data_IF_551359085231
#
_entry.id   IF_551359085231
#
_cell.length_a   1.000
_cell.length_b   1.000
_cell.length_c   1.000
_cell.angle_alpha   90.00
_cell.angle_beta   90.00
_cell.angle_gamma   90.00
#
_symmetry.space_group_name_H-M   'P 1'
#
loop_
_entity.id
_entity.type
_entity.pdbx_description
1 polymer ?
#
# COMPACT_ATOMS: atom_id res chain seq x y z
N UNK A 1 -11.04 3.47 -28.73
CA UNK A 1 -10.10 2.73 -27.96
C UNK A 1 -9.25 1.92 -28.92
N UNK A 2 -7.54 2.35 -28.62
CA UNK A 2 -6.67 1.33 -29.55
C UNK A 2 -6.02 0.46 -28.54
N UNK A 3 -6.24 -0.62 -28.88
CA UNK A 3 -5.55 -1.28 -27.90
C UNK A 3 -3.44 -1.58 -28.15
N UNK A 4 -3.08 -2.17 -27.20
CA UNK A 4 -1.33 -2.08 -27.27
C UNK A 4 -0.87 -2.44 -28.85
N UNK A 5 -1.43 -3.51 -29.14
CA UNK A 5 -0.66 -4.07 -30.00
C UNK A 5 -1.00 -3.63 -31.89
N UNK A 6 -1.82 -2.34 -31.64
CA UNK A 6 -2.47 -1.25 -32.76
C UNK A 6 -1.18 -0.12 -32.70
N UNK A 7 -1.24 0.17 -31.36
CA UNK A 7 -0.04 1.42 -30.80
C UNK A 7 1.64 0.98 -31.13
N UNK A 8 2.11 -0.14 -31.10
CA UNK A 8 3.25 -0.59 -30.69
C UNK A 8 3.84 -1.04 -31.26
N UNK A 9 4.92 -1.39 -32.55
CA UNK A 9 4.93 -2.40 -32.97
C UNK A 9 6.02 -3.60 -32.22
N UNK A 10 6.48 -3.59 -30.94
CA UNK A 10 6.79 -4.54 -30.08
C UNK A 10 6.60 -4.33 -28.75
N UNK A 11 6.31 -5.14 -27.59
CA UNK A 11 6.43 -5.56 -26.45
C UNK A 11 6.93 -6.01 -25.66
N UNK A 12 7.88 -5.62 -25.26
CA UNK A 12 8.98 -5.82 -24.13
C UNK A 12 8.33 -6.34 -22.54
N UNK A 13 8.14 -7.73 -22.15
CA UNK A 13 7.44 -8.18 -20.93
C UNK A 13 9.02 -8.34 -19.80
N UNK A 14 9.09 -7.57 -18.55
CA UNK A 14 10.06 -8.04 -17.38
C UNK A 14 9.28 -8.70 -16.46
N UNK A 15 9.86 -9.88 -16.10
CA UNK A 15 9.95 -10.44 -15.06
C UNK A 15 11.07 -10.33 -14.32
N UNK A 16 11.03 -9.21 -12.82
CA UNK A 16 11.63 -8.51 -12.23
C UNK A 16 12.42 -9.74 -10.50
N UNK A 17 13.64 -9.58 -10.78
CA UNK A 17 14.17 -11.02 -9.31
C UNK A 17 15.18 -9.28 -8.53
N UNK A 18 15.48 -10.39 -7.27
CA UNK A 18 16.25 -9.31 -6.71
C UNK A 18 17.43 -9.02 -7.57
N UNK A 19 18.32 -10.17 -8.33
CA UNK A 19 19.70 -10.10 -8.78
C UNK A 19 19.67 -9.48 -10.47
N UNK A 20 18.82 -10.27 -10.91
CA UNK A 20 18.81 -10.27 -12.17
C UNK A 20 17.45 -10.07 -12.75
N UNK A 21 16.98 -9.09 -13.86
CA UNK A 21 15.48 -8.77 -14.74
C UNK A 21 15.77 -9.61 -16.23
N UNK A 22 15.02 -11.03 -15.90
CA UNK A 22 14.24 -11.66 -17.49
C UNK A 22 13.66 -10.69 -18.08
N UNK A 23 13.93 -10.36 -19.93
CA UNK A 23 13.54 -9.57 -20.54
C UNK A 23 12.71 -10.48 -21.90
N UNK A 24 12.10 -10.27 -22.08
CA UNK A 24 10.94 -10.92 -23.58
C UNK A 24 10.31 -10.07 -23.75
N UNK A 25 11.27 -9.95 -25.79
CA UNK A 25 10.73 -8.93 -26.51
C UNK A 25 9.68 -9.83 -27.62
N UNK A 26 8.70 -9.35 -27.64
CA UNK A 26 7.57 -9.96 -28.95
C UNK A 26 7.22 -8.99 -29.63
N UNK A 27 7.11 -9.39 -31.18
CA UNK A 27 6.17 -8.54 -31.96
C UNK A 27 4.66 -8.37 -31.98
N UNK A 28 4.15 -6.94 -31.60
CA UNK A 28 2.97 -6.54 -31.06
C UNK A 28 2.00 -6.97 -31.53
N UNK A 29 1.62 -7.02 -33.20
CA UNK A 29 0.77 -7.28 -33.80
C UNK A 29 0.45 -9.34 -34.04
N UNK A 30 1.66 -9.99 -33.59
CA UNK A 30 1.11 -11.39 -33.15
C UNK A 30 1.86 -12.06 -31.86
N UNK A 31 2.22 -11.20 -30.87
CA UNK A 31 2.97 -11.83 -30.01
C UNK A 31 4.01 -12.96 -30.40
N UNK A 32 4.33 -13.34 -31.51
CA UNK A 32 5.32 -14.09 -31.30
C UNK A 32 7.06 -13.06 -30.79
N UNK A 33 7.48 -14.02 -30.27
CA UNK A 33 9.00 -14.07 -29.43
C UNK A 33 9.96 -13.59 -30.54
N UNK A 34 10.78 -12.76 -30.29
CA UNK A 34 11.40 -12.11 -31.29
C UNK A 34 13.22 -11.94 -30.35
N UNK A 35 13.20 -12.02 -29.62
CA UNK A 35 14.14 -12.48 -28.49
C UNK A 35 13.88 -12.06 -26.82
N UNK A 36 14.99 -13.09 -26.18
CA UNK A 36 14.76 -13.47 -24.23
C UNK A 36 16.25 -12.68 -23.69
N UNK A 37 16.40 -11.92 -23.16
CA UNK A 37 17.92 -11.67 -22.17
C UNK A 37 17.21 -11.55 -20.66
N UNK A 38 18.59 -11.83 -20.02
CA UNK A 38 18.91 -11.56 -19.01
C UNK A 38 19.35 -10.67 -18.48
N UNK A 39 19.39 -9.59 -17.40
CA UNK A 39 20.63 -8.76 -16.95
C UNK A 39 20.59 -8.41 -15.48
N UNK A 40 21.75 -8.11 -14.61
CA UNK A 40 21.32 -7.55 -13.78
C UNK A 40 20.55 -6.30 -13.11
N UNK A 41 20.42 -6.13 -12.31
CA UNK A 41 19.40 -5.04 -11.14
C UNK A 41 20.36 -4.20 -11.03
N UNK A 42 21.61 -3.92 -11.58
CA UNK A 42 22.46 -2.41 -11.19
C UNK A 42 22.40 -1.84 -12.41
N UNK A 43 22.53 -0.31 -12.36
CA UNK A 43 22.39 0.55 -13.10
C UNK A 43 22.98 0.50 -14.64
N UNK A 44 24.22 0.07 -14.55
CA UNK A 44 24.89 -0.86 -15.60
C UNK A 44 24.21 -2.08 -16.88
N UNK A 45 23.52 -2.56 -15.80
CA UNK A 45 22.57 -3.75 -16.42
C UNK A 45 21.01 -3.28 -16.86
N UNK A 46 20.71 -2.34 -16.26
CA UNK A 46 19.54 -1.40 -16.90
C UNK A 46 19.41 -1.09 -18.11
N UNK A 47 21.29 -0.33 -18.23
CA UNK A 47 21.46 0.45 -19.24
C UNK A 47 21.67 -0.58 -20.69
N UNK A 48 22.07 -1.82 -20.41
CA UNK A 48 22.79 -2.58 -21.09
C UNK A 48 21.15 -2.73 -21.87
N UNK A 49 19.87 -3.47 -20.87
CA UNK A 49 18.67 -4.00 -21.40
C UNK A 49 17.81 -2.89 -22.25
N UNK A 50 18.20 -1.59 -22.03
CA UNK A 50 17.48 -0.94 -23.03
C UNK A 50 18.03 -0.76 -24.21
N UNK A 51 19.78 -0.50 -24.38
CA UNK A 51 20.32 -0.88 -25.73
C UNK A 51 19.88 -2.07 -26.29
N UNK A 52 19.84 -3.44 -25.37
CA UNK A 52 19.94 -4.31 -26.07
C UNK A 52 18.22 -4.62 -27.00
N UNK A 53 17.36 -3.66 -25.81
CA UNK A 53 15.89 -3.51 -26.64
C UNK A 53 16.51 -2.83 -28.24
N UNK A 54 16.35 -1.74 -27.57
CA UNK A 54 16.67 -0.22 -28.78
C UNK A 54 17.49 -0.90 -30.44
N UNK A 55 18.35 -2.25 -30.21
CA UNK A 55 19.56 -3.02 -31.01
C UNK A 55 18.29 -3.77 -31.83
N UNK A 56 17.15 -4.28 -31.39
CA UNK A 56 16.41 -5.00 -31.74
C UNK A 56 15.21 -4.92 -32.23
N UNK A 57 14.82 -3.26 -32.27
CA UNK A 57 13.84 -2.85 -32.29
C UNK A 57 13.91 -1.71 -33.35
N UNK A 58 12.93 -1.10 -34.73
CA UNK A 58 13.23 0.01 -35.10
C UNK A 58 12.29 0.65 -34.91
N UNK A 59 10.97 0.29 -34.25
CA UNK A 59 9.63 1.12 -34.24
C UNK A 59 9.45 1.15 -32.78
N UNK A 60 8.34 1.47 -32.58
CA UNK A 60 7.35 1.84 -31.17
C UNK A 60 7.71 0.66 -30.19
N UNK A 61 7.98 0.65 -28.87
CA UNK A 61 7.98 -0.39 -27.74
C UNK A 61 7.53 0.26 -25.95
N UNK A 62 6.57 -0.94 -26.26
CA UNK A 62 5.81 -0.84 -25.32
C UNK A 62 6.85 -1.81 -24.17
N UNK A 63 6.82 -1.42 -22.23
CA UNK A 63 7.31 -1.66 -21.93
C UNK A 63 6.09 -2.21 -20.31
N UNK A 64 6.01 -3.55 -20.27
CA UNK A 64 4.85 -4.56 -19.40
C UNK A 64 5.68 -4.55 -18.41
N UNK A 65 5.81 -4.22 -16.89
CA UNK A 65 6.73 -4.33 -16.28
C UNK A 65 6.46 -5.32 -14.68
N UNK A 66 6.54 -6.44 -14.28
CA UNK A 66 6.08 -6.80 -13.30
C UNK A 66 7.06 -6.09 -12.19
N UNK A 67 5.95 -5.96 -10.57
CA UNK A 67 6.41 -5.46 -9.50
C UNK A 67 7.56 -4.18 -9.75
N UNK A 68 6.70 -3.38 -10.31
CA UNK A 68 7.47 -1.44 -10.45
C UNK A 68 7.36 -0.97 -9.35
N UNK A 69 7.00 -1.67 -8.21
CA UNK A 69 7.30 -0.73 -6.28
C UNK A 69 7.94 -1.34 -6.01
N UNK A 70 8.66 -2.79 -6.02
CA UNK A 70 9.35 -3.53 -5.94
C UNK A 70 10.66 -3.59 -6.27
N UNK A 71 10.96 -4.71 -6.74
CA UNK A 71 12.47 -5.25 -7.30
C UNK A 71 12.46 -4.58 -8.95
N UNK A 72 11.10 -4.15 -9.26
CA UNK A 72 11.30 -3.48 -10.65
C UNK A 72 11.29 -2.17 -10.62
N UNK A 73 11.73 -1.31 -9.43
CA UNK A 73 11.50 0.06 -9.35
C UNK A 73 12.43 0.63 -10.35
N UNK A 74 13.76 0.17 -10.18
CA UNK A 74 15.08 0.74 -10.77
C UNK A 74 14.76 0.77 -12.13
N UNK A 75 14.21 -0.66 -12.69
CA UNK A 75 14.33 -0.72 -14.85
C UNK A 75 12.91 0.27 -14.80
N UNK A 76 11.85 0.41 -13.89
CA UNK A 76 10.50 1.54 -14.21
C UNK A 76 11.28 2.58 -14.58
N UNK A 77 12.33 3.55 -13.78
CA UNK A 77 12.59 4.36 -13.83
C UNK A 77 13.59 4.42 -14.97
N UNK A 78 14.61 3.85 -15.41
CA UNK A 78 15.13 3.93 -16.56
C UNK A 78 14.84 3.69 -17.54
N UNK A 79 13.55 2.86 -17.76
CA UNK A 79 12.58 2.91 -19.02
C UNK A 79 11.92 4.12 -19.70
N UNK A 80 11.20 4.67 -18.50
CA UNK A 80 10.56 5.76 -17.72
C UNK A 80 11.78 7.32 -18.63
N UNK A 81 12.67 7.49 -18.11
CA UNK A 81 13.77 8.41 -17.92
C UNK A 81 14.39 7.91 -19.93
N UNK A 82 14.38 6.94 -20.24
CA UNK A 82 14.42 6.78 -21.92
C UNK A 82 13.92 6.64 -22.55
N UNK A 83 12.31 7.58 -22.15
CA UNK A 83 11.04 7.61 -23.04
C UNK A 83 10.41 6.38 -23.44
N UNK A 84 10.47 5.15 -22.73
CA UNK A 84 9.22 4.22 -23.12
C UNK A 84 7.90 4.25 -21.99
N UNK A 85 7.36 4.13 -22.76
CA UNK A 85 6.14 3.95 -21.96
C UNK A 85 5.54 2.10 -21.34
N UNK A 86 5.72 2.51 -20.09
CA UNK A 86 5.68 1.78 -19.34
C UNK A 86 4.20 1.43 -18.51
N UNK A 87 3.69 -0.08 -18.39
CA UNK A 87 2.26 -0.24 -17.48
C UNK A 87 3.16 -1.34 -16.42
N UNK A 88 2.36 -1.07 -15.60
CA UNK A 88 2.47 -2.09 -14.37
C UNK A 88 1.43 -3.58 -14.66
N UNK A 89 2.34 -4.61 -14.86
CA UNK A 89 1.48 -5.74 -14.93
C UNK A 89 1.08 -7.00 -13.76
N UNK A 90 0.67 -7.82 -13.24
CA UNK A 90 0.39 -8.44 -12.50
C UNK A 90 1.18 -10.16 -12.75
N UNK A 91 2.10 -10.72 -12.00
CA UNK A 91 1.76 -11.92 -11.99
C UNK A 91 1.28 -12.61 -13.00
N UNK A 92 1.09 -13.76 -13.44
CA UNK A 92 0.70 -14.35 -14.49
C UNK A 92 -0.55 -15.67 -13.10
N UNK A 93 -1.62 -16.10 -13.63
CA UNK A 93 -2.22 -16.69 -12.28
C UNK A 93 -1.70 -17.88 -12.48
N UNK A 94 -1.56 -18.58 -11.38
CA UNK A 94 -1.23 -20.24 -11.09
C UNK A 94 -1.31 -21.24 -11.85
N UNK A 95 -2.69 -21.14 -12.28
CA UNK A 95 -3.18 -21.65 -13.42
C UNK A 95 -3.05 -21.71 -15.03
N UNK A 96 -2.44 -20.62 -15.33
CA UNK A 96 -1.43 -20.61 -16.86
C UNK A 96 -0.28 -21.37 -16.95
N UNK A 97 0.33 -21.55 -15.83
CA UNK A 97 1.51 -22.70 -15.59
C UNK A 97 1.36 -24.08 -15.26
N UNK A 98 0.16 -24.62 -15.41
CA UNK A 98 -0.45 -26.00 -15.23
C UNK A 98 0.30 -27.17 -16.41
N UNK A 99 0.62 -26.74 -17.31
CA UNK A 99 1.27 -27.55 -18.29
C UNK A 99 2.50 -27.03 -18.59
N UNK A 100 3.13 -26.01 -18.76
CA UNK A 100 4.15 -25.33 -19.22
C UNK A 100 5.50 -25.50 -18.23
N UNK A 101 5.27 -25.86 -17.20
CA UNK A 101 6.35 -25.69 -16.07
C UNK A 101 6.61 -23.95 -16.17
N UNK A 102 8.06 -23.84 -14.83
CA UNK A 102 7.94 -22.55 -14.58
C UNK A 102 9.53 -21.80 -14.77
N UNK A 103 9.33 -20.50 -15.86
CA UNK A 103 10.43 -20.35 -15.82
C UNK A 103 10.46 -18.61 -16.15
N UNK A 104 11.59 -18.21 -15.92
CA UNK A 104 11.79 -16.74 -15.85
C UNK A 104 11.38 -15.82 -16.46
N UNK A 105 11.92 -16.75 -18.35
CA UNK A 105 11.46 -16.58 -19.65
C UNK A 105 10.11 -16.22 -19.76
N UNK A 106 9.35 -17.15 -19.37
CA UNK A 106 8.07 -17.85 -19.90
C UNK A 106 6.72 -16.44 -19.09
N UNK A 107 7.43 -16.56 -17.85
CA UNK A 107 6.94 -15.18 -16.77
C UNK A 107 6.77 -14.15 -17.54
N UNK A 108 8.05 -13.28 -18.07
CA UNK A 108 8.58 -12.37 -19.15
C UNK A 108 7.91 -12.48 -20.19
N UNK A 109 7.50 -13.65 -20.89
CA UNK A 109 6.85 -13.31 -22.05
C UNK A 109 5.13 -13.71 -21.84
N UNK A 110 4.96 -13.70 -20.73
CA UNK A 110 3.55 -13.29 -19.99
C UNK A 110 3.04 -12.50 -20.25
N UNK A 111 4.21 -11.57 -19.19
CA UNK A 111 3.96 -10.12 -18.69
C UNK A 111 3.54 -9.33 -20.11
N UNK A 112 4.76 -9.31 -21.44
CA UNK A 112 4.47 -9.09 -22.87
C UNK A 112 3.08 -9.36 -23.33
N UNK A 113 2.38 -10.45 -23.27
CA UNK A 113 1.28 -10.73 -23.74
C UNK A 113 0.24 -10.28 -22.95
N UNK A 114 0.34 -10.28 -21.58
CA UNK A 114 -0.87 -9.87 -20.94
C UNK A 114 -1.50 -8.39 -21.20
N UNK A 115 -0.61 -7.39 -21.95
CA UNK A 115 -1.21 -6.24 -22.11
C UNK A 115 -1.36 -6.22 -23.76
N UNK A 116 -0.66 -7.15 -24.70
CA UNK A 116 -1.01 -6.99 -26.69
C UNK A 116 -2.73 -6.87 -26.61
N UNK A 117 -3.66 -7.11 -26.40
CA UNK A 117 -4.84 -7.31 -26.22
C UNK A 117 -5.77 -5.99 -25.53
N UNK A 118 -5.10 -5.31 -24.82
CA UNK A 118 -5.59 -4.76 -23.90
C UNK A 118 -6.11 -3.05 -24.57
N UNK A 119 -6.59 -2.51 -23.88
CA UNK A 119 -6.94 -1.07 -24.25
C UNK A 119 -5.83 -0.01 -23.37
N UNK A 120 -5.07 0.34 -24.22
CA UNK A 120 -3.85 1.20 -23.60
C UNK A 120 -3.94 2.55 -22.48
N UNK A 121 -5.49 3.61 -22.77
CA UNK A 121 -5.74 4.13 -21.54
C UNK A 121 -6.38 3.32 -20.48
N UNK A 122 -6.38 1.73 -20.83
CA UNK A 122 -6.95 1.19 -19.23
C UNK A 122 -5.58 0.71 -18.34
N UNK A 123 -4.65 0.84 -19.06
CA UNK A 123 -3.13 0.20 -18.15
C UNK A 123 -2.83 0.64 -17.34
N UNK A 124 -2.28 0.15 -16.66
CA UNK A 124 -1.96 0.53 -14.86
C UNK A 124 -0.53 1.06 -15.14
N UNK A 125 -0.71 2.84 -15.43
CA UNK A 125 0.56 2.93 -15.03
C UNK A 125 1.31 2.57 -14.13
N UNK A 126 2.77 3.23 -13.78
CA UNK A 126 3.67 3.08 -13.05
C UNK A 126 3.46 4.06 -11.27
N UNK A 127 3.87 3.50 -10.64
CA UNK A 127 3.98 4.33 -9.63
C UNK A 127 5.35 5.36 -9.69
N UNK A 128 4.92 6.77 -9.80
CA UNK A 128 6.26 7.58 -9.64
C UNK A 128 7.32 7.37 -8.27
N UNK A 129 8.30 7.43 -8.50
CA UNK A 129 9.25 7.36 -7.46
C UNK A 129 9.25 9.17 -6.46
N UNK A 130 10.32 9.47 -5.98
CA UNK A 130 10.39 10.80 -5.54
C UNK A 130 9.52 10.76 -4.50
N UNK A 131 8.72 11.92 -3.70
CA UNK A 131 9.09 12.72 -2.25
C UNK A 131 7.49 11.02 -1.70
N UNK A 132 6.69 10.79 -2.95
CA UNK A 132 5.86 9.53 -2.59
C UNK A 132 6.48 8.68 -2.04
N UNK A 133 7.78 8.06 -2.39
CA UNK A 133 8.56 7.02 -1.82
C UNK A 133 9.02 7.06 -0.56
N UNK A 134 9.31 8.21 -0.29
CA UNK A 134 9.54 8.41 1.49
C UNK A 134 8.06 8.51 2.11
N UNK A 135 6.96 8.47 1.64
CA UNK A 135 5.58 8.17 2.46
C UNK A 135 5.40 6.86 2.54
N UNK A 136 6.02 6.60 1.62
CA UNK A 136 6.02 4.87 1.90
C UNK A 136 6.92 4.14 2.64
N UNK A 137 8.31 4.74 2.87
CA UNK A 137 9.21 4.23 3.60
C UNK A 137 8.55 5.14 5.35
N UNK A 138 8.03 5.92 5.58
CA UNK A 138 7.62 6.45 6.93
C UNK A 138 6.68 5.13 7.12
N UNK A 139 5.70 5.42 6.78
CA UNK A 139 4.75 4.04 6.33
C UNK A 139 5.03 2.91 6.84
N UNK A 140 5.75 2.33 6.50
CA UNK A 140 6.34 0.61 6.65
C UNK A 140 7.30 1.06 7.83
N UNK A 141 7.88 1.81 8.40
CA UNK A 141 9.02 2.04 9.34
C UNK A 141 7.52 2.15 10.42
N UNK A 142 6.57 2.82 10.16
CA UNK A 142 5.73 3.57 11.18
C UNK A 142 5.01 2.09 11.55
N UNK A 143 4.69 0.84 10.88
CA UNK A 143 3.81 -0.02 11.02
C UNK A 143 4.46 -0.71 11.73
N UNK A 144 5.76 -1.07 11.74
CA UNK A 144 6.66 -1.92 12.72
C UNK A 144 6.65 -1.42 14.00
N UNK A 145 7.61 0.07 13.97
CA UNK A 145 6.66 0.23 15.65
C UNK A 145 5.84 0.38 16.11
N UNK A 146 4.37 0.44 15.42
CA UNK A 146 3.53 0.24 15.97
C UNK A 146 2.79 -1.06 16.83
N UNK A 147 3.47 -1.63 15.88
CA UNK A 147 3.55 -3.16 16.35
C UNK A 147 4.69 -3.61 17.38
N UNK A 148 5.63 -3.56 17.43
CA UNK A 148 6.47 -3.61 18.66
C UNK A 148 6.07 -2.71 19.73
N UNK A 149 5.41 -1.44 19.63
CA UNK A 149 4.97 -0.93 20.92
C UNK A 149 3.68 -1.62 21.34
N UNK A 150 2.93 -2.42 21.04
CA UNK A 150 1.77 -3.31 20.84
C UNK A 150 1.83 -4.44 21.91
N UNK A 151 3.12 -5.09 21.23
CA UNK A 151 3.75 -6.06 21.67
C UNK A 151 4.71 -5.90 22.90
N UNK A 152 5.20 -4.49 23.57
CA UNK A 152 5.92 -4.27 24.80
C UNK A 152 4.91 -4.33 25.42
N UNK A 153 3.78 -3.37 25.05
CA UNK A 153 2.55 -3.09 26.09
C UNK A 153 2.05 -4.39 26.48
N UNK A 154 1.65 -5.00 25.88
CA UNK A 154 1.43 -6.80 26.15
C UNK A 154 1.82 -7.06 26.72
N UNK A 155 3.04 -7.65 26.82
CA UNK A 155 3.93 -8.48 27.68
C UNK A 155 4.46 -7.51 28.84
N UNK A 156 4.05 -6.32 28.69
CA UNK A 156 4.33 -5.53 30.02
C UNK A 156 2.85 -5.87 31.13
N UNK A 157 1.67 -5.71 30.43
CA UNK A 157 0.26 -6.28 31.17
C UNK A 157 0.39 -7.21 31.43
N UNK A 158 0.72 -8.61 30.80
CA UNK A 158 0.59 -9.94 31.11
C UNK A 158 1.67 -10.18 32.48
N UNK A 159 2.72 -9.75 32.40
CA UNK A 159 4.08 -9.46 33.34
C UNK A 159 3.39 -9.15 34.80
N UNK A 160 3.06 -7.86 34.57
CA UNK A 160 2.15 -7.32 35.74
C UNK A 160 0.83 -8.18 36.22
N UNK A 161 0.68 -8.54 35.67
CA UNK A 161 -0.76 -10.18 36.30
C UNK A 161 -0.28 -11.27 36.52
N UNK A 162 0.71 -11.41 36.03
CA UNK A 162 1.28 -13.52 36.55
C UNK A 162 2.13 -12.40 38.05
N UNK A 163 2.54 -11.68 37.93
CA UNK A 163 3.73 -11.29 39.21
C UNK A 163 3.22 -10.28 39.75
N UNK A 164 2.39 -9.88 41.18
CA UNK A 164 2.33 -8.77 41.91
C UNK A 164 3.55 -7.66 42.55
N UNK A 165 3.45 -6.47 41.01
CA UNK A 165 4.89 -5.51 41.16
C UNK A 165 3.45 -4.27 42.06
N UNK A 166 2.70 -4.37 42.69
CA UNK A 166 2.02 -3.47 43.09
C UNK A 166 1.26 -2.32 42.23
N UNK A 167 1.15 -2.85 40.98
CA UNK A 167 0.47 -1.92 40.23
C UNK A 167 -0.95 -2.58 39.43
N UNK A 168 -1.61 -2.49 39.61
CA UNK A 168 -3.57 -2.62 39.41
C UNK A 168 -3.02 -2.91 37.25
N UNK A 169 -3.27 -3.81 36.79
CA UNK A 169 -3.11 -4.43 35.63
C UNK A 169 -4.76 -5.25 35.12
N UNK A 170 -5.25 -5.24 35.82
CA UNK A 170 -6.70 -6.11 35.18
C UNK A 170 -7.12 -5.20 33.91
N UNK A 171 -7.15 -3.93 34.14
CA UNK A 171 -7.51 -2.80 32.90
C UNK A 171 -6.20 -2.81 31.63
N UNK A 172 -6.49 -2.14 30.71
CA UNK A 172 -5.02 -1.89 29.80
C UNK A 172 -4.41 -1.02 30.57
N UNK A 173 -3.17 -0.81 30.88
CA UNK A 173 -2.46 0.28 31.25
C UNK A 173 -2.20 1.41 30.83
N UNK A 174 -2.58 2.73 31.78
CA UNK A 174 -2.83 3.93 31.06
C UNK A 174 -1.30 4.44 30.60
N UNK A 175 -1.07 5.59 30.02
CA UNK A 175 0.18 6.21 29.89
C UNK A 175 0.94 6.79 31.13
N UNK A 176 0.46 7.22 31.84
CA UNK A 176 0.58 7.31 33.32
C UNK A 176 1.41 6.49 34.22
N UNK A 177 0.84 4.84 34.01
CA UNK A 177 1.34 4.20 34.64
C UNK A 177 2.20 3.40 34.27
N UNK A 178 2.46 3.64 33.00
CA UNK A 178 3.90 3.06 31.80
C UNK A 178 5.15 4.09 32.74
N UNK A 179 4.22 5.31 32.15
CA UNK A 179 5.64 6.64 32.66
C UNK A 179 6.34 5.71 34.00
N UNK A 180 5.22 5.87 35.27
CA UNK A 180 5.76 5.28 36.76
C UNK A 180 6.43 4.16 36.72
N UNK A 181 5.91 2.80 36.00
CA UNK A 181 7.20 2.44 35.72
C UNK A 181 8.71 2.67 35.03
N UNK A 182 8.63 3.22 34.19
CA UNK A 182 9.96 3.57 33.81
C UNK A 182 10.73 4.52 34.60
N UNK A 183 10.01 5.12 34.91
CA UNK A 183 10.73 5.90 36.31
C UNK A 183 11.05 4.98 37.54
N UNK A 184 11.10 3.56 37.58
CA UNK A 184 11.42 2.98 38.11
C UNK A 184 12.79 2.61 38.77
N UNK A 185 13.79 2.60 39.78
CA UNK A 185 14.84 2.72 40.10
C UNK A 185 15.66 1.38 40.07
N UNK A 186 16.93 1.45 39.80
CA UNK A 186 17.21 -0.45 39.43
C UNK A 186 17.81 -0.72 41.49
N UNK A 187 17.15 -2.17 41.50
CA UNK A 187 17.60 -2.10 43.25
C UNK A 187 18.90 -2.38 43.66
N UNK A 188 19.20 -1.73 44.50
CA UNK A 188 20.49 -1.72 44.87
C UNK A 188 20.56 -3.27 45.35
N UNK A 189 21.73 -4.29 45.51
CA UNK A 189 22.44 -5.49 45.82
C UNK A 189 21.19 -6.69 45.70
N UNK A 190 20.74 -6.25 44.94
CA UNK A 190 19.66 -8.33 44.82
C UNK A 190 20.57 -9.01 43.75
N UNK A 191 20.56 -10.11 44.19
CA UNK A 191 21.15 -11.41 43.73
C UNK A 191 19.92 -11.23 42.33
N UNK A 192 21.13 -11.87 41.33
CA UNK A 192 20.13 -12.13 39.89
C UNK A 192 19.18 -13.54 39.93
N UNK A 193 19.13 -14.07 40.93
CA UNK A 193 18.20 -15.12 41.13
C UNK A 193 16.75 -14.83 41.67
N UNK A 194 16.73 -13.60 42.38
CA UNK A 194 15.24 -12.91 43.13
C UNK A 194 14.27 -12.58 41.62
N UNK A 195 12.91 -13.84 41.76
CA UNK A 195 12.23 -13.25 40.39
C UNK A 195 11.04 -12.15 40.86
N UNK A 196 10.81 -11.04 41.89
CA UNK A 196 10.70 -10.31 41.98
C UNK A 196 11.86 -8.61 41.27
N UNK A 197 13.23 -8.79 41.80
CA UNK A 197 14.01 -8.49 40.94
C UNK A 197 13.60 -8.02 39.21
N UNK A 198 13.97 -9.42 39.09
CA UNK A 198 14.16 -9.86 37.23
C UNK A 198 12.49 -9.60 37.02
N UNK A 199 11.48 -9.58 37.49
CA UNK A 199 10.18 -8.80 36.74
C UNK A 199 10.40 -7.40 37.04
N UNK A 200 10.69 -6.85 37.73
CA UNK A 200 10.56 -5.28 38.04
C UNK A 200 11.23 -4.91 37.00
N UNK A 201 13.15 -5.21 37.23
CA UNK A 201 14.03 -4.72 35.79
C UNK A 201 13.30 -5.00 34.52
N UNK A 202 12.69 -6.17 34.08
CA UNK A 202 11.74 -6.51 32.93
C UNK A 202 10.82 -5.72 32.68
N UNK A 203 9.73 -5.44 33.79
CA UNK A 203 8.69 -4.68 33.43
C UNK A 203 9.37 -2.85 33.09
N UNK A 204 10.16 -2.81 33.84
CA UNK A 204 10.91 -1.12 33.51
C UNK A 204 11.23 -1.04 32.23
N UNK A 205 11.98 -2.14 31.28
CA UNK A 205 12.86 -2.63 30.24
C UNK A 205 11.73 -2.34 29.22
N UNK A 206 10.51 -2.47 29.48
CA UNK A 206 9.44 -2.93 28.35
C UNK A 206 8.52 -1.62 28.63
N UNK A 207 8.70 -1.01 29.74
CA UNK A 207 7.80 0.30 29.61
C UNK A 207 8.99 1.56 28.69
N UNK A 208 9.91 1.33 29.05
CA UNK A 208 10.93 2.72 28.43
C UNK A 208 10.86 2.41 26.94
N UNK A 209 11.10 0.90 26.30
CA UNK A 209 10.67 0.82 25.58
C UNK A 209 9.87 1.18 24.37
N UNK A 210 8.56 1.01 25.58
CA UNK A 210 6.78 1.56 24.77
C UNK A 210 6.95 3.28 24.85
N UNK A 211 7.67 3.85 25.42
CA UNK A 211 7.84 5.31 25.57
C UNK A 211 8.91 5.90 25.01
N UNK A 212 9.63 5.00 23.95
CA UNK A 212 10.97 5.34 22.98
C UNK A 212 9.87 5.09 21.77
N UNK A 213 9.47 3.94 21.83
CA UNK A 213 8.30 3.98 20.44
C UNK A 213 7.46 5.34 20.04
N UNK A 214 6.31 5.35 21.49
CA UNK A 214 5.93 6.69 21.29
C UNK A 214 6.06 7.65 20.87
N UNK A 215 7.73 8.09 21.45
CA UNK A 215 8.38 8.98 20.60
C UNK A 215 8.83 8.81 18.86
N UNK A 216 9.33 7.91 18.66
CA UNK A 216 9.45 7.66 17.61
C UNK A 216 8.21 8.09 16.58
N UNK A 217 7.04 7.17 16.95
CA UNK A 217 5.94 7.02 16.30
C UNK A 217 5.34 9.20 16.40
N UNK A 218 5.53 9.61 17.13
CA UNK A 218 5.10 10.92 17.06
C UNK A 218 6.00 12.20 16.25
N UNK A 219 7.32 11.64 15.84
CA UNK A 219 8.20 12.06 15.26
C UNK A 219 7.18 11.76 13.59
N UNK A 220 7.64 10.26 13.35
CA UNK A 220 7.12 9.84 12.22
C UNK A 220 5.85 10.49 11.93
N UNK A 221 4.75 10.63 12.67
CA UNK A 221 3.83 11.24 12.44
C UNK A 221 3.86 13.04 11.98
N UNK A 222 4.74 13.89 12.18
CA UNK A 222 4.88 15.18 12.01
C UNK A 222 6.00 14.85 10.62
N UNK A 223 6.25 13.77 10.26
CA UNK A 223 7.35 13.94 8.78
C UNK A 223 6.01 13.48 7.84
N UNK A 224 4.65 12.35 8.36
CA UNK A 224 4.06 12.04 7.57
C UNK A 224 3.17 13.35 7.17
N UNK A 225 3.24 14.01 8.00
CA UNK A 225 2.10 15.20 8.00
C UNK A 225 2.96 16.10 6.88
N UNK A 226 4.31 17.28 7.36
CA UNK A 226 4.51 17.30 6.37
C UNK A 226 4.57 17.19 4.66
N UNK A 227 5.38 16.39 4.95
CA UNK A 227 5.23 15.72 3.13
C UNK A 227 4.12 15.63 2.40
N UNK A 228 2.93 15.10 3.23
CA UNK A 228 1.54 14.78 2.95
C UNK A 228 0.49 16.07 2.45
N UNK A 229 0.93 17.28 3.20
CA UNK A 229 0.92 18.51 2.92
C UNK A 229 1.85 19.23 1.82
N UNK A 230 2.59 18.85 1.91
CA UNK A 230 3.31 19.57 0.55
C UNK A 230 3.17 18.23 -0.74
N UNK A 231 2.71 17.46 -0.91
CA UNK A 231 2.31 16.32 -2.18
C UNK A 231 0.79 16.70 -2.29
N UNK A 232 0.10 16.70 -1.31
CA UNK A 232 -1.35 16.84 -1.46
C UNK A 232 -1.97 17.94 -0.79
N UNK A 233 -1.56 19.54 -0.98
CA UNK A 233 -2.57 20.64 -0.03
C UNK A 233 -3.87 20.10 0.02
N UNK A 234 -4.37 20.69 1.22
CA UNK A 234 -5.90 20.83 1.79
C UNK A 234 -6.16 19.34 1.55
N UNK A 235 -5.41 17.89 1.48
CA UNK A 235 -6.14 17.03 1.35
C UNK A 235 -6.67 16.69 2.89
N UNK A 236 -6.10 17.17 3.95
CA UNK A 236 -6.27 17.09 5.49
C UNK A 236 -7.02 17.87 5.84
N UNK A 237 -7.52 18.65 5.25
CA UNK A 237 -8.90 20.09 5.83
C UNK A 237 -10.23 18.88 5.57
N UNK A 238 -10.03 17.63 4.78
CA UNK A 238 -11.24 16.54 4.86
C UNK A 238 -11.25 15.76 5.91
N UNK A 239 -12.66 15.82 6.34
CA UNK A 239 -12.90 15.61 8.07
C UNK A 239 -13.14 14.03 8.37
N UNK A 240 -11.79 13.53 9.05
CA UNK A 240 -11.25 12.56 9.24
C UNK A 240 -10.23 12.20 8.72
N UNK A 241 -9.07 12.79 7.36
CA UNK A 241 -8.28 12.95 7.17
C UNK A 241 -7.48 13.54 8.01
N UNK A 242 -6.27 12.64 8.65
CA UNK A 242 -4.94 12.17 9.00
C UNK A 242 -4.13 12.45 8.73
N UNK A 243 -2.56 12.83 9.15
CA UNK A 243 -1.52 12.59 8.02
C UNK A 243 -1.37 10.93 7.57
N UNK A 244 -1.33 10.21 8.52
CA UNK A 244 -1.00 8.58 7.97
C UNK A 244 -1.82 7.82 6.89
N UNK A 245 -3.94 8.65 7.59
CA UNK A 245 -4.83 7.88 6.07
C UNK A 245 -4.36 8.92 4.84
N UNK A 246 -3.95 10.35 5.17
CA UNK A 246 -3.42 11.04 3.57
C UNK A 246 -2.53 10.15 3.23
N UNK A 247 -1.35 10.44 3.78
CA UNK A 247 0.02 9.61 3.39
C UNK A 247 -0.30 8.06 2.38
N UNK A 248 -1.12 7.63 3.14
CA UNK A 248 -1.72 6.21 2.88
C UNK A 248 -2.48 6.30 0.95
N UNK A 249 -3.63 7.19 1.32
CA UNK A 249 -4.09 7.61 0.10
C UNK A 249 -3.26 8.16 -1.08
N UNK A 250 -2.27 9.25 -0.65
CA UNK A 250 -1.54 9.40 -1.49
C UNK A 250 -0.06 8.52 -2.14
N UNK A 251 0.01 7.33 -1.32
CA UNK A 251 0.68 6.49 -1.86
C UNK A 251 0.07 5.57 -2.70
N UNK A 252 -0.99 5.16 -2.41
CA UNK A 252 -1.90 4.45 -3.65
C UNK A 252 -2.46 5.30 -4.83
N UNK A 253 -2.87 6.77 -4.94
CA UNK A 253 -2.99 7.18 -6.09
C UNK A 253 -1.97 7.95 -6.81
N UNK A 254 -0.90 8.28 -6.43
CA UNK A 254 0.51 8.23 -6.70
C UNK A 254 0.81 9.68 -7.65
N UNK A 255 -0.11 9.91 -8.57
CA UNK A 255 0.09 11.32 -9.38
C UNK A 255 -1.07 11.22 -10.36
N UNK A 256 -1.01 12.61 -10.49
CA UNK A 256 -2.43 13.18 -11.64
C UNK A 256 -2.58 11.97 -12.72
N UNK A 257 -3.33 11.19 -13.48
CA UNK A 257 -3.63 10.61 -14.83
C UNK A 257 -3.29 9.13 -14.59
N UNK A 258 -3.01 8.74 -13.35
CA UNK A 258 -2.72 7.26 -12.99
C UNK A 258 -4.01 6.66 -12.78
N UNK A 259 -4.38 6.99 -11.88
CA UNK A 259 -6.08 6.80 -11.69
C UNK A 259 -7.31 7.48 -12.48
N UNK A 260 -7.19 7.01 -13.72
CA UNK A 260 -8.28 7.93 -14.74
C UNK A 260 -9.54 8.12 -14.14
N UNK A 261 -10.25 7.58 -12.88
CA UNK A 261 -11.03 7.69 -12.19
C UNK A 261 -11.86 7.50 -10.99
N UNK A 262 -12.69 8.16 -10.54
CA UNK A 262 -13.35 8.14 -9.11
C UNK A 262 -13.52 6.51 -8.58
N UNK A 263 -14.39 5.74 -9.77
CA UNK A 263 -15.02 4.16 -9.84
C UNK A 263 -13.20 3.53 -9.76
N UNK A 264 -12.55 3.73 -10.56
CA UNK A 264 -11.17 3.66 -11.15
C UNK A 264 -10.59 3.18 -9.41
N UNK A 265 -10.53 4.42 -8.59
CA UNK A 265 -9.70 4.41 -7.51
C UNK A 265 -10.67 4.07 -6.00
N UNK A 266 -12.11 3.51 -6.08
CA UNK A 266 -12.43 2.87 -5.65
C UNK A 266 -12.91 1.75 -5.55
N UNK A 267 -12.52 1.10 -7.06
CA UNK A 267 -11.81 -0.37 -6.90
C UNK A 267 -10.25 -0.34 -6.73
N UNK A 268 -9.52 0.27 -6.69
CA UNK A 268 -8.51 0.12 -6.60
C UNK A 268 -8.46 -0.71 -4.89
N UNK A 269 -9.26 0.04 -3.84
CA UNK A 269 -9.21 -0.06 -2.61
C UNK A 269 -10.25 -0.85 -2.02
N UNK A 270 -10.96 -1.47 -2.74
CA UNK A 270 -11.67 -2.40 -2.93
C UNK A 270 -12.83 -1.95 -2.12
N UNK A 271 -13.24 -0.55 -2.46
CA UNK A 271 -14.49 -0.19 -1.98
C UNK A 271 -15.77 -0.06 -2.95
N UNK A 272 -15.49 0.14 -4.42
CA UNK A 272 -16.60 -0.40 -5.28
C UNK A 272 -17.00 -1.76 -4.95
N UNK A 273 -18.65 -1.30 -5.05
CA UNK A 273 -19.69 -3.16 -4.98
C UNK A 273 -19.30 -3.20 -6.00
N UNK A 274 -19.37 -4.76 -6.29
CA UNK A 274 -19.45 -5.53 -6.94
C UNK A 274 -20.84 -6.50 -7.48
N UNK A 275 -21.42 -5.85 -8.53
CA UNK A 275 -22.89 -6.71 -9.08
C UNK A 275 -22.86 -8.20 -8.40
N UNK A 276 -23.88 -8.59 -7.87
CA UNK A 276 -23.78 -10.15 -7.42
C UNK A 276 -25.59 -10.43 -7.55
N UNK A 277 -25.98 -9.99 -8.84
CA UNK A 277 -27.53 -10.31 -9.03
C UNK A 277 -28.14 -11.15 -9.89
N UNK A 278 -29.13 -11.88 -9.69
CA UNK A 278 -29.74 -12.93 -10.06
C UNK A 278 -31.00 -13.04 -10.05
N UNK A 279 -31.81 -12.95 -11.82
CA UNK A 279 -32.88 -12.62 -11.67
C UNK A 279 -33.50 -11.52 -11.47
N UNK A 280 -34.60 -11.75 -10.49
CA UNK A 280 -35.43 -10.57 -9.80
C UNK A 280 -34.73 -10.26 -8.64
N UNK A 281 -33.60 -10.68 -8.37
CA UNK A 281 -33.00 -9.67 -7.04
C UNK A 281 -31.57 -9.29 -7.29
N UNK A 282 -31.67 -7.70 -6.77
CA UNK A 282 -30.40 -6.91 -7.37
C UNK A 282 -29.71 -6.89 -5.96
N UNK A 283 -28.13 -7.61 -5.66
CA UNK A 283 -27.13 -7.16 -4.88
C UNK A 283 -26.13 -7.00 -4.67
N UNK A 284 -25.44 -6.57 -4.13
CA UNK A 284 -23.97 -6.30 -4.26
C UNK A 284 -23.03 -7.08 -3.37
N UNK A 285 -22.01 -7.74 -4.06
CA UNK A 285 -21.01 -8.33 -2.72
C UNK A 285 -19.44 -7.23 -2.58
N UNK A 286 -19.28 -7.37 -1.59
CA UNK A 286 -17.74 -6.83 -1.28
C UNK A 286 -16.62 -7.75 -2.20
N UNK A 287 -15.79 -7.00 -2.38
CA UNK A 287 -14.74 -6.87 -3.44
C UNK A 287 -13.72 -7.22 -2.28
N UNK A 288 -12.73 -8.55 -2.27
CA UNK A 288 -11.52 -8.89 -1.22
C UNK A 288 -10.94 -8.80 -1.90
N UNK A 289 -10.44 -8.20 -3.00
CA UNK A 289 -9.16 -7.97 -4.04
C UNK A 289 -9.27 -6.68 -3.58
N UNK A 290 -7.90 -5.64 -3.88
CA UNK A 290 -7.89 -4.77 -3.70
C UNK A 290 -6.68 -3.96 -2.94
N UNK A 291 -6.30 -2.91 -2.57
CA UNK A 291 -5.48 -2.36 -1.42
C UNK A 291 -6.26 -2.26 -0.27
N UNK A 292 -5.53 -2.97 0.86
CA UNK A 292 -5.94 -3.16 1.47
C UNK A 292 -5.53 -1.87 2.84
N UNK A 293 -4.70 -1.28 3.00
CA UNK A 293 -3.83 0.02 3.47
C UNK A 293 -5.09 0.50 3.10
N UNK A 294 -5.35 1.20 1.78
CA UNK A 294 -6.49 2.17 1.18
C UNK A 294 -7.76 2.28 2.06
N UNK A 295 -7.87 0.70 1.66
CA UNK A 295 -9.80 0.31 2.48
C UNK A 295 -9.53 0.91 3.87
N UNK A 296 -8.47 0.26 4.50
CA UNK A 296 -8.54 0.32 5.79
C UNK A 296 -8.26 1.89 6.25
N UNK A 297 -7.58 3.14 5.24
CA UNK A 297 -7.64 4.40 5.61
C UNK A 297 -8.61 4.92 5.60
N UNK A 298 -9.70 4.88 4.52
CA UNK A 298 -11.25 4.79 4.60
C UNK A 298 -11.85 4.54 5.87
N UNK A 299 -11.74 3.31 6.05
CA UNK A 299 -12.39 2.99 7.19
C UNK A 299 -12.20 3.40 8.49
N UNK A 300 -11.32 3.90 8.54
CA UNK A 300 -10.52 4.82 9.67
C UNK A 300 -11.34 6.44 9.45
N UNK A 301 -11.06 7.00 8.27
CA UNK A 301 -11.99 8.18 7.81
C UNK A 301 -13.49 8.15 8.31
N UNK A 302 -14.10 6.91 7.96
CA UNK A 302 -15.55 7.02 7.91
C UNK A 302 -16.01 6.55 9.57
N UNK A 303 -14.99 5.53 10.55
CA UNK A 303 -14.94 6.19 11.57
C UNK A 303 -14.94 7.04 12.38
N UNK A 304 -13.48 7.95 12.48
CA UNK A 304 -13.38 8.87 12.89
C UNK A 304 -14.83 10.37 12.77
N UNK A 305 -15.22 10.02 11.33
CA UNK A 305 -16.50 10.98 10.94
C UNK A 305 -17.77 10.32 11.35
N UNK A 306 -18.17 9.59 11.54
CA UNK A 306 -19.40 8.87 12.49
C UNK A 306 -19.36 9.51 13.76
N UNK A 307 -18.56 9.44 14.35
CA UNK A 307 -18.09 10.18 15.45
C UNK A 307 -18.30 11.47 15.84
N UNK A 308 -17.88 12.49 14.83
CA UNK A 308 -17.64 14.24 15.14
C UNK A 308 -18.15 14.82 14.64
N UNK A 309 -18.08 14.39 12.55
CA UNK A 309 -18.85 15.05 11.73
C UNK A 309 -20.35 15.12 11.63
N UNK A 310 -21.03 16.38 12.04
CA UNK A 310 -22.43 16.50 12.08
C UNK A 310 -23.56 15.84 10.97
N UNK A 311 -22.78 16.35 9.82
CA UNK A 311 -23.83 15.36 8.27
C UNK A 311 -23.48 14.07 8.27
N UNK A 312 -22.35 13.73 8.75
CA UNK A 312 -22.29 12.00 8.62
C UNK A 312 -23.32 11.29 9.76
N UNK A 313 -23.37 11.84 11.09
CA UNK A 313 -24.02 11.59 12.18
C UNK A 313 -25.66 11.35 11.42
N UNK A 314 -25.75 12.73 11.46
CA UNK A 314 -27.17 12.99 10.86
C UNK A 314 -27.72 11.64 9.63
N UNK A 315 -26.77 11.44 8.60
CA UNK A 315 -26.76 10.50 7.65
C UNK A 315 -27.24 8.59 8.59
N UNK A 316 -26.10 8.86 9.56
CA UNK A 316 -26.24 7.53 10.14
C UNK A 316 -27.45 6.99 10.76
N UNK A 317 -28.16 8.15 11.70
CA UNK A 317 -28.84 8.47 12.24
C UNK A 317 -30.33 7.83 10.88
N UNK A 318 -30.59 8.54 9.98
CA UNK A 318 -31.59 8.40 9.17
C UNK A 318 -31.37 6.85 8.20
N UNK A 319 -30.72 6.09 8.23
CA UNK A 319 -30.02 5.40 7.52
C UNK A 319 -30.35 3.87 8.48
N UNK A 320 -30.03 4.20 9.57
CA UNK A 320 -30.44 3.17 10.68
C UNK A 320 -32.22 3.37 10.64
N UNK A 321 -32.99 4.20 10.72
CA UNK A 321 -33.93 4.24 11.37
C UNK A 321 -34.94 3.80 9.85
N UNK A 322 -34.10 3.69 8.77
CA UNK A 322 -34.29 2.96 7.43
C UNK A 322 -34.11 1.53 7.62
N UNK A 323 -33.82 0.46 8.42
CA UNK A 323 -33.20 -0.50 8.82
C UNK A 323 -31.78 -1.23 8.24
N UNK A 324 -30.89 0.15 7.97
CA UNK A 324 -29.46 -0.72 7.61
C UNK A 324 -28.94 -1.15 8.63
N UNK A 325 -27.88 -1.89 8.40
CA UNK A 325 -26.68 -1.87 9.31
C UNK A 325 -25.47 -1.25 9.07
N UNK A 326 -24.92 -1.06 10.53
CA UNK A 326 -24.16 -0.28 10.42
C UNK A 326 -22.56 -0.94 9.16
N UNK A 327 -22.83 -1.95 8.96
CA UNK A 327 -22.11 -2.53 8.18
C UNK A 327 -21.96 -1.75 6.48
N UNK A 328 -23.42 -1.72 5.78
CA UNK A 328 -23.66 -1.11 5.07
C UNK A 328 -23.57 0.48 5.11
N UNK A 329 -24.24 0.91 6.24
CA UNK A 329 -23.77 2.50 5.82
C UNK A 329 -22.05 2.27 5.90
N UNK A 330 -21.46 2.33 6.72
CA UNK A 330 -19.86 2.41 6.50
C UNK A 330 -19.28 2.49 5.02
N UNK A 331 -20.09 1.44 4.31
CA UNK A 331 -19.87 1.16 3.45
C UNK A 331 -20.06 2.47 1.62
N UNK A 332 -21.28 2.55 2.24
CA UNK A 332 -21.67 3.75 1.81
C UNK A 332 -21.32 4.88 1.85
N UNK A 333 -20.57 5.15 3.34
CA UNK A 333 -19.84 6.41 3.81
C UNK A 333 -18.59 6.02 2.99
N UNK A 334 -17.94 5.12 2.85
CA UNK A 334 -16.36 4.98 2.91
C UNK A 334 -17.09 5.18 0.77
N UNK A 335 -17.70 5.07 0.22
CA UNK A 335 -17.80 5.50 -1.32
C UNK A 335 -17.98 6.66 -1.37
N UNK A 336 -18.61 7.55 -0.77
CA UNK A 336 -18.74 8.84 -0.90
C UNK A 336 -17.40 9.87 -0.09
N UNK A 337 -16.83 8.88 0.79
CA UNK A 337 -15.60 9.70 1.30
C UNK A 337 -14.42 9.45 -0.14
N UNK A 338 -14.21 8.37 -0.49
CA UNK A 338 -13.77 8.17 -1.75
C UNK A 338 -13.69 9.10 -2.91
N UNK A 339 -14.83 9.36 -3.14
CA UNK A 339 -15.24 10.75 -4.02
C UNK A 339 -15.08 11.75 -3.62
N UNK A 340 -15.51 12.60 -2.60
CA UNK A 340 -14.56 13.74 -2.09
C UNK A 340 -13.14 13.71 -2.19
N UNK A 341 -12.76 12.33 -1.31
CA UNK A 341 -10.85 12.60 -1.40
C UNK A 341 -10.38 12.47 -2.76
N UNK A 342 -10.82 12.07 -3.93
CA UNK A 342 -10.27 11.77 -5.20
C UNK A 342 -10.35 13.38 -5.77
N UNK A 343 -11.68 13.52 -5.80
CA UNK A 343 -12.01 15.30 -6.20
C UNK A 343 -10.67 15.99 -5.75
N UNK A 344 -10.70 16.00 -4.77
CA UNK A 344 -9.54 16.64 -3.70
C UNK A 344 -8.01 16.19 -4.53
N UNK A 345 -7.83 14.94 -4.44
CA UNK A 345 -6.42 14.78 -4.65
C UNK A 345 -5.94 15.50 -6.42
N UNK A 346 -7.64 15.08 -7.80
CA UNK A 346 -7.53 15.37 -8.94
C UNK A 346 -6.71 17.29 -9.12
N UNK A 347 -7.40 17.82 -7.74
CA UNK A 347 -7.28 19.47 -7.81
C UNK A 347 -6.24 19.74 -7.53
N UNK A 348 -5.63 18.81 -6.79
CA UNK A 348 -4.25 19.59 -5.92
C UNK A 348 -2.66 18.70 -6.25
N UNK A 349 -2.88 17.67 -6.94
CA UNK A 349 -1.95 16.71 -7.50
C UNK A 349 -1.74 16.89 -9.24
N UNK A 350 -1.45 17.75 -9.86
CA UNK A 350 -1.32 18.34 -11.34
C UNK A 350 -0.28 17.96 -11.50
#
# INVERSE_FOLDING_TARGET
MAIVAELFEHVVGIDTHARTHTYCLVAGATGAVVDTATFPTTKVGHARAINWILRRTRGSVFAAVEGTSSYGAGITTALVEAGFDVAEVRPAARTTHAHTGKSDALDAQAAARAVLGRDYDNLAKPRQSGPRAALRVLLASRSIIDQQRTANRNALTALLRSIDLAVDARKPLTDAQIRAIAAWRPGRGTTVADPLTVARREARRLAVAVLEQQTLLTQNHRELQQLADALAPRLQDQPGVGPVTAAIIICAYSHHGRVRSEAAFAALGGIAPIPASSGNTSRHRLTRSGDRQLNRAFDVIVRTRMSYHPATREYVARRRAEGRTNREIRRCLKRYACRSVFRQLQSCMT
#
